data_IF_309624390418
#
_entry.id   IF_309624390418
#
_cell.length_a   1.000
_cell.length_b   1.000
_cell.length_c   1.000
_cell.angle_alpha   90.00
_cell.angle_beta   90.00
_cell.angle_gamma   90.00
#
_symmetry.space_group_name_H-M   'P 1'
#
loop_
_entity.id
_entity.type
_entity.pdbx_description
1 polymer ?
#
# COMPACT_ATOMS: atom_id res chain seq x y z
N UNK A 1 31.18 -1.84 -61.69
CA UNK A 1 30.86 -3.17 -61.24
C UNK A 1 30.90 -2.62 -59.77
N UNK A 2 30.15 -2.19 -59.13
CA UNK A 2 30.55 -1.63 -58.28
C UNK A 2 29.66 -1.95 -56.54
N UNK A 3 30.35 -3.07 -55.62
CA UNK A 3 29.48 -4.07 -55.10
C UNK A 3 29.31 -3.24 -53.76
N UNK A 4 28.04 -2.76 -53.84
CA UNK A 4 26.80 -1.66 -53.02
C UNK A 4 26.95 -3.10 -51.75
N UNK A 5 27.58 -2.65 -50.41
CA UNK A 5 27.32 -3.28 -49.19
C UNK A 5 26.60 -2.57 -47.96
N UNK A 6 25.23 -2.37 -47.94
CA UNK A 6 24.25 -1.73 -47.16
C UNK A 6 24.57 -2.53 -45.86
N UNK A 7 25.33 -1.94 -44.61
CA UNK A 7 25.20 -2.86 -43.57
C UNK A 7 24.42 -1.62 -42.35
N UNK A 8 23.11 -1.53 -42.35
CA UNK A 8 21.82 -1.17 -41.59
C UNK A 8 21.98 -2.98 -40.19
N UNK A 9 23.23 -2.18 -39.09
CA UNK A 9 23.32 -3.58 -38.08
C UNK A 9 22.26 -2.15 -37.02
N UNK A 10 21.23 -2.09 -37.50
CA UNK A 10 20.53 -1.49 -36.10
C UNK A 10 20.20 -2.68 -34.53
N UNK A 11 22.07 -1.99 -33.78
CA UNK A 11 21.77 -2.77 -32.86
C UNK A 11 20.37 -2.33 -31.93
N UNK A 12 19.21 -2.82 -32.07
CA UNK A 12 18.44 -2.71 -30.88
C UNK A 12 17.62 -4.61 -30.63
N UNK A 13 19.26 -4.47 -29.42
CA UNK A 13 19.41 -5.72 -28.60
C UNK A 13 18.92 -5.65 -27.04
N UNK A 14 18.71 -4.16 -26.22
CA UNK A 14 18.67 -3.82 -25.21
C UNK A 14 17.24 -3.24 -24.47
N UNK A 15 16.48 -3.69 -25.52
CA UNK A 15 14.74 -3.02 -25.03
C UNK A 15 13.76 -4.34 -24.79
N UNK A 16 14.35 -5.51 -25.41
CA UNK A 16 13.41 -6.45 -24.96
C UNK A 16 13.67 -7.11 -23.97
N UNK A 17 14.52 -6.97 -23.11
CA UNK A 17 14.72 -7.35 -21.50
C UNK A 17 13.65 -6.65 -20.70
N UNK A 18 13.59 -5.43 -20.76
CA UNK A 18 12.69 -4.31 -20.19
C UNK A 18 11.17 -4.72 -20.61
N UNK A 19 11.06 -4.77 -21.53
CA UNK A 19 9.89 -4.95 -21.99
C UNK A 19 9.00 -6.56 -21.55
N UNK A 20 10.14 -7.89 -21.76
CA UNK A 20 9.68 -9.18 -21.11
C UNK A 20 9.38 -8.71 -18.63
N UNK A 21 10.18 -7.81 -18.63
CA UNK A 21 9.97 -7.69 -17.34
C UNK A 21 8.60 -7.24 -17.35
N UNK A 22 8.35 -6.23 -18.33
CA UNK A 22 7.29 -5.24 -18.32
C UNK A 22 5.88 -6.31 -18.42
N UNK A 23 6.23 -7.16 -19.08
CA UNK A 23 4.97 -7.99 -19.38
C UNK A 23 4.85 -9.27 -18.65
N UNK A 24 6.29 -9.42 -17.92
CA UNK A 24 5.84 -10.43 -16.61
C UNK A 24 5.44 -9.39 -15.41
N UNK A 25 5.18 -8.75 -15.31
CA UNK A 25 4.51 -7.62 -13.91
C UNK A 25 2.91 -7.90 -14.34
N UNK A 26 2.40 -7.96 -15.90
CA UNK A 26 1.18 -7.83 -16.29
C UNK A 26 0.45 -9.11 -16.09
N UNK A 27 1.24 -10.19 -15.96
CA UNK A 27 0.71 -11.55 -15.80
C UNK A 27 0.59 -11.93 -14.75
N UNK A 28 1.15 -11.52 -13.46
CA UNK A 28 0.74 -11.79 -11.89
C UNK A 28 -0.68 -10.71 -11.64
N UNK A 29 -0.73 -9.64 -12.17
CA UNK A 29 -1.56 -8.57 -12.05
C UNK A 29 -2.91 -9.28 -11.83
N UNK A 30 -3.77 -10.51 -12.38
CA UNK A 30 -4.80 -11.08 -11.66
C UNK A 30 -5.03 -11.25 -10.34
N UNK A 31 -3.98 -10.63 -9.64
CA UNK A 31 -3.75 -11.06 -7.76
C UNK A 31 -5.34 -10.00 -7.73
N UNK A 32 -6.23 -10.62 -6.84
CA UNK A 32 -7.40 -10.34 -6.13
C UNK A 32 -7.68 -8.79 -5.99
N UNK A 33 -8.27 -8.53 -7.40
CA UNK A 33 -9.07 -7.29 -6.48
C UNK A 33 -10.19 -7.26 -5.47
N UNK A 34 -10.17 -6.20 -4.87
CA UNK A 34 -11.66 -6.12 -4.13
C UNK A 34 -12.71 -6.84 -4.82
N UNK A 35 -13.66 -7.50 -4.22
CA UNK A 35 -15.06 -7.36 -4.63
C UNK A 35 -15.28 -6.37 -5.43
N UNK A 36 -15.32 -5.14 -5.04
CA UNK A 36 -15.76 -3.69 -5.95
C UNK A 36 -15.04 -3.09 -6.49
N UNK A 37 -13.96 -4.07 -6.90
CA UNK A 37 -13.18 -3.43 -8.03
C UNK A 37 -11.45 -2.39 -7.40
N UNK A 38 -12.00 -2.10 -6.19
CA UNK A 38 -10.91 -1.05 -5.60
C UNK A 38 -9.56 -1.75 -5.57
N UNK A 39 -8.51 -1.32 -5.97
CA UNK A 39 -7.03 -1.53 -5.74
C UNK A 39 -6.90 -2.06 -4.28
N UNK A 40 -6.08 -2.92 -4.21
CA UNK A 40 -5.29 -3.03 -3.00
C UNK A 40 -4.44 -2.48 -2.46
N UNK A 41 -4.67 -2.11 -1.08
CA UNK A 41 -3.87 -1.37 0.04
C UNK A 41 -2.23 -1.83 -0.09
N UNK A 42 -2.00 -0.59 -0.48
CA UNK A 42 -0.15 -0.88 -0.66
C UNK A 42 0.41 -1.72 0.74
N UNK A 43 1.65 -2.66 0.41
CA UNK A 43 2.15 -3.11 1.68
C UNK A 43 3.53 -1.90 2.24
N UNK A 44 3.14 -1.90 3.76
CA UNK A 44 4.21 -1.55 4.33
C UNK A 44 5.78 -1.95 4.61
N UNK A 45 6.35 -1.94 5.09
CA UNK A 45 8.14 -2.46 5.29
C UNK A 45 7.64 -4.13 5.99
N UNK A 46 6.95 -3.46 6.94
CA UNK A 46 6.54 -4.77 7.84
C UNK A 46 6.01 -5.59 7.41
N UNK A 47 5.02 -5.31 6.72
CA UNK A 47 4.03 -6.31 5.89
C UNK A 47 4.89 -7.02 5.10
N UNK A 48 5.85 -6.50 4.18
CA UNK A 48 6.78 -6.99 3.42
C UNK A 48 7.50 -7.78 4.32
N UNK A 49 8.60 -7.49 5.23
CA UNK A 49 9.10 -8.37 6.38
C UNK A 49 8.45 -9.80 6.57
N UNK A 50 7.22 -9.47 7.41
CA UNK A 50 6.51 -10.70 7.60
C UNK A 50 6.41 -11.55 6.33
N UNK A 51 5.83 -11.21 4.84
CA UNK A 51 6.04 -12.10 4.03
C UNK A 51 7.33 -13.18 4.06
N UNK A 52 8.33 -12.35 3.74
CA UNK A 52 9.64 -12.81 3.90
C UNK A 52 9.92 -14.46 4.97
N UNK A 53 9.80 -13.64 6.05
CA UNK A 53 10.15 -14.35 7.32
C UNK A 53 9.30 -15.40 7.55
N UNK A 54 7.73 -15.39 7.46
CA UNK A 54 7.14 -16.46 6.95
C UNK A 54 7.35 -17.26 5.95
N UNK A 55 7.44 -16.69 4.64
CA UNK A 55 8.05 -18.01 3.70
C UNK A 55 9.06 -18.55 4.42
N UNK A 56 10.31 -17.91 5.02
CA UNK A 56 11.28 -18.77 5.32
C UNK A 56 11.31 -19.59 6.36
N UNK A 57 10.52 -19.23 7.48
CA UNK A 57 10.02 -20.24 8.59
C UNK A 57 9.43 -21.75 8.49
N UNK A 58 7.89 -21.04 7.07
CA UNK A 58 7.67 -22.44 6.67
C UNK A 58 8.15 -23.40 5.44
N UNK A 59 9.03 -22.63 4.62
CA UNK A 59 10.35 -23.47 4.40
C UNK A 59 11.29 -24.40 5.14
N UNK A 60 11.89 -23.90 6.47
CA UNK A 60 12.50 -24.44 7.47
C UNK A 60 11.28 -25.79 7.88
N UNK A 61 10.00 -25.63 7.90
CA UNK A 61 9.21 -26.14 8.72
C UNK A 61 8.50 -27.11 8.10
N UNK A 62 8.55 -27.16 6.41
CA UNK A 62 8.25 -28.17 5.35
C UNK A 62 9.20 -29.51 5.60
N UNK A 63 9.82 -29.67 6.44
CA UNK A 63 10.67 -31.09 6.82
C UNK A 63 9.32 -31.71 7.25
N UNK A 64 9.09 -32.98 6.86
CA UNK A 64 7.78 -33.99 6.73
C UNK A 64 7.55 -34.54 8.48
N UNK A 65 8.66 -34.25 8.79
CA UNK A 65 8.77 -35.20 10.20
C UNK A 65 8.27 -33.88 11.73
N UNK A 66 7.97 -32.64 11.17
CA UNK A 66 7.82 -31.45 12.30
C UNK A 66 6.14 -31.56 12.02
N UNK A 67 5.62 -32.77 12.85
CA UNK A 67 3.87 -33.07 13.84
C UNK A 67 3.13 -31.58 13.68
N UNK A 68 2.18 -31.13 12.63
CA UNK A 68 1.98 -29.91 12.66
C UNK A 68 1.36 -29.53 13.65
N UNK A 69 2.22 -28.60 14.76
CA UNK A 69 2.14 -27.73 15.74
C UNK A 69 0.93 -26.44 15.44
N UNK A 70 -0.80 -27.39 16.03
CA UNK A 70 -1.71 -26.28 16.11
C UNK A 70 -1.34 -24.91 16.52
N UNK A 71 -0.71 -24.58 17.26
CA UNK A 71 -0.31 -23.52 18.10
C UNK A 71 0.81 -22.61 17.46
N UNK A 72 0.95 -22.76 15.97
CA UNK A 72 1.62 -22.53 15.18
C UNK A 72 2.08 -21.04 14.91
N UNK A 73 0.34 -20.54 14.44
CA UNK A 73 0.81 -18.51 13.80
C UNK A 73 1.03 -18.08 14.95
N UNK A 74 0.32 -18.08 16.35
CA UNK A 74 0.77 -17.27 17.17
C UNK A 74 2.17 -17.01 17.77
N UNK A 75 3.64 -18.59 17.56
CA UNK A 75 4.37 -18.37 18.20
C UNK A 75 5.68 -17.80 17.14
N UNK A 76 5.14 -17.80 15.86
CA UNK A 76 5.35 -17.43 14.40
C UNK A 76 5.14 -15.73 14.28
N UNK A 77 4.02 -15.54 14.77
CA UNK A 77 3.88 -14.07 14.78
C UNK A 77 5.05 -13.13 15.72
N UNK A 78 5.27 -13.60 16.25
CA UNK A 78 5.87 -13.14 18.18
C UNK A 78 7.10 -13.23 17.73
N UNK A 79 7.45 -14.54 16.82
CA UNK A 79 8.87 -14.37 15.83
C UNK A 79 9.41 -13.51 15.17
N UNK A 80 8.56 -13.37 14.16
CA UNK A 80 8.85 -12.84 13.76
C UNK A 80 8.71 -11.22 13.61
N UNK A 81 7.91 -10.35 14.94
CA UNK A 81 8.06 -9.43 15.61
C UNK A 81 9.22 -9.43 16.25
N UNK A 82 10.05 -10.12 16.69
CA UNK A 82 10.99 -10.14 17.83
C UNK A 82 12.17 -10.08 16.66
N UNK A 83 12.29 -10.31 15.56
CA UNK A 83 13.09 -10.42 14.47
C UNK A 83 12.92 -9.11 13.48
N UNK A 84 11.65 -8.68 13.79
CA UNK A 84 11.88 -7.01 13.17
C UNK A 84 12.20 -6.21 14.22
N UNK A 85 11.52 -6.14 15.35
CA UNK A 85 12.26 -5.02 16.56
C UNK A 85 14.35 -5.23 16.43
N UNK A 86 14.42 -6.05 15.97
CA UNK A 86 16.55 -6.21 16.11
C UNK A 86 16.67 -6.24 14.18
N UNK A 87 15.93 -6.14 13.55
CA UNK A 87 16.69 -5.79 11.97
C UNK A 87 17.94 -5.33 11.83
N UNK A 88 18.69 -5.77 11.01
CA UNK A 88 19.63 -4.69 10.43
C UNK A 88 18.99 -3.28 9.87
N UNK A 89 20.05 -2.08 10.00
CA UNK A 89 19.58 -0.71 9.60
C UNK A 89 19.45 -0.70 7.80
N UNK A 90 20.46 -1.81 7.04
CA UNK A 90 20.60 -1.91 5.80
C UNK A 90 19.63 -2.66 5.11
N UNK A 91 18.68 -3.61 5.75
CA UNK A 91 17.80 -4.16 5.23
C UNK A 91 16.34 -3.63 5.54
N UNK A 92 16.82 -2.50 6.75
CA UNK A 92 15.10 -1.75 7.20
C UNK A 92 15.20 -0.97 6.18
N UNK A 93 16.10 -0.27 5.43
CA UNK A 93 16.20 0.84 4.21
C UNK A 93 15.53 -0.28 3.08
N UNK A 94 16.26 -1.00 2.59
CA UNK A 94 15.76 -1.81 1.72
C UNK A 94 14.32 -2.41 1.59
N UNK A 95 13.64 -2.18 3.02
CA UNK A 95 12.50 -2.99 3.13
C UNK A 95 11.33 -1.31 2.73
N UNK A 96 12.10 -0.46 3.56
CA UNK A 96 11.62 1.17 3.37
C UNK A 96 11.16 1.46 1.79
N UNK A 97 12.79 0.90 0.94
CA UNK A 97 12.45 1.17 -0.46
C UNK A 97 11.63 0.52 -1.53
N UNK A 98 10.95 -0.63 -0.65
CA UNK A 98 10.23 -1.32 -1.36
C UNK A 98 8.53 -0.86 -0.87
N UNK A 99 8.67 -0.73 0.24
CA UNK A 99 7.40 -0.17 0.38
C UNK A 99 7.14 1.08 -0.18
N UNK A 100 7.86 1.99 -0.23
CA UNK A 100 8.11 2.95 -1.48
C UNK A 100 7.27 2.93 -2.71
N UNK A 101 8.17 2.03 -3.12
CA UNK A 101 7.78 1.62 -4.85
C UNK A 101 5.97 0.80 -4.89
N UNK A 102 5.91 0.26 -4.18
CA UNK A 102 4.46 -0.29 -3.80
C UNK A 102 3.60 0.39 -3.78
N UNK A 103 3.79 1.79 -2.76
CA UNK A 103 2.90 2.94 -2.63
C UNK A 103 2.67 3.83 -4.06
N UNK A 104 3.90 4.12 -5.05
CA UNK A 104 3.36 4.41 -5.91
C UNK A 104 3.06 3.96 -7.35
N UNK A 105 2.82 2.16 -6.96
CA UNK A 105 2.40 1.21 -7.79
C UNK A 105 0.45 1.89 -7.43
N UNK A 106 0.50 1.36 -6.08
CA UNK A 106 -0.63 1.81 -5.99
C UNK A 106 -1.49 2.94 -6.11
N UNK A 107 -1.24 4.07 -6.13
CA UNK A 107 -1.26 5.27 -6.54
C UNK A 107 -1.60 5.35 -7.78
N UNK A 108 -1.01 5.09 -8.84
CA UNK A 108 -1.48 5.10 -10.02
C UNK A 108 -2.62 3.58 -10.20
N UNK A 109 -2.65 2.84 -9.35
CA UNK A 109 -4.11 1.93 -9.87
C UNK A 109 -4.99 2.68 -9.55
N UNK A 110 -4.86 3.68 -7.86
CA UNK A 110 -5.91 4.05 -7.66
C UNK A 110 -6.58 5.40 -8.57
N UNK A 111 -5.61 5.73 -9.36
CA UNK A 111 -6.17 7.37 -10.24
C UNK A 111 -6.70 6.22 -11.69
N UNK A 112 -6.34 5.16 -12.62
CA UNK A 112 -6.43 4.59 -12.94
C UNK A 112 -8.17 4.19 -12.63
N UNK A 113 -8.21 3.73 -11.32
CA UNK A 113 -9.70 3.30 -10.84
C UNK A 113 -10.90 4.15 -10.82
N UNK A 114 -10.19 5.33 -10.33
CA UNK A 114 -11.22 6.77 -10.27
C UNK A 114 -11.28 7.08 -11.27
N UNK A 115 -10.81 6.87 -12.64
CA UNK A 115 -11.29 7.12 -14.09
C UNK A 115 -12.30 6.16 -14.47
N UNK A 116 -12.06 4.97 -14.21
CA UNK A 116 -13.19 4.22 -14.76
C UNK A 116 -14.64 4.14 -14.06
N UNK A 117 -14.42 4.22 -12.67
CA UNK A 117 -15.46 4.63 -11.66
C UNK A 117 -16.50 6.17 -12.52
N UNK A 118 -15.61 7.13 -13.00
CA UNK A 118 -16.16 8.08 -13.33
C UNK A 118 -16.95 7.82 -14.67
N UNK A 119 -16.31 7.19 -15.33
CA UNK A 119 -16.28 6.48 -16.88
C UNK A 119 -18.03 6.02 -16.74
N UNK A 120 -18.09 4.73 -15.52
CA UNK A 120 -19.06 3.61 -15.50
C UNK A 120 -20.03 4.79 -15.11
N UNK A 121 -20.48 5.91 -14.03
CA UNK A 121 -21.17 6.90 -13.82
C UNK A 121 -21.65 7.34 -14.34
N UNK A 122 -21.07 7.78 -15.93
CA UNK A 122 -21.38 8.77 -16.71
C UNK A 122 -21.78 7.81 -18.20
N UNK A 123 -21.95 6.85 -18.29
CA UNK A 123 -22.34 5.89 -18.93
C UNK A 123 -23.84 5.61 -18.57
N UNK A 124 -23.38 5.21 -17.08
CA UNK A 124 -24.98 4.99 -16.58
C UNK A 124 -25.98 6.03 -16.39
N UNK A 125 -25.72 7.70 -16.16
CA UNK A 125 -26.38 8.55 -16.07
C UNK A 125 -26.91 8.47 -17.48
N UNK A 126 -26.22 8.44 -18.62
CA UNK A 126 -26.23 8.55 -20.12
C UNK A 126 -27.35 7.81 -20.59
N UNK A 127 -27.74 6.79 -20.06
CA UNK A 127 -28.35 5.14 -20.45
C UNK A 127 -29.51 5.25 -19.74
N UNK A 128 -29.50 6.05 -18.49
CA UNK A 128 -30.91 6.37 -17.61
C UNK A 128 -31.69 7.72 -18.11
N UNK A 129 -30.96 8.50 -18.75
CA UNK A 129 -31.42 9.60 -19.58
C UNK A 129 -32.10 9.33 -20.39
N UNK A 130 -31.27 8.21 -21.80
CA UNK A 130 -32.39 7.78 -22.98
C UNK A 130 -33.47 6.85 -22.52
N UNK A 131 -33.28 6.30 -21.44
CA UNK A 131 -34.25 5.29 -21.11
C UNK A 131 -35.60 6.08 -20.63
N UNK A 132 -35.57 7.60 -20.52
CA UNK A 132 -36.63 8.50 -19.61
C UNK A 132 -37.23 9.53 -20.58
N UNK A 133 -36.93 8.84 -21.63
CA UNK A 133 -37.50 9.89 -22.76
C UNK A 133 -38.08 8.74 -23.76
N UNK A 134 -38.00 7.64 -23.79
CA UNK A 134 -38.79 6.22 -24.54
C UNK A 134 -40.49 6.18 -23.60
N UNK A 135 -40.72 6.50 -22.32
CA UNK A 135 -41.64 6.24 -21.57
C UNK A 135 -42.78 7.19 -21.57
N UNK A 136 -42.83 8.46 -21.77
CA UNK A 136 -43.48 9.83 -21.99
C UNK A 136 -44.62 9.98 -23.55
N UNK A 137 -44.59 8.67 -24.25
CA UNK A 137 -45.80 8.56 -25.49
C UNK A 137 -46.98 7.93 -24.91
N UNK A 138 -47.38 7.94 -23.38
CA UNK A 138 -49.10 7.12 -23.59
C UNK A 138 -49.28 7.36 -22.17
N UNK A 139 -49.77 8.99 -22.38
CA UNK A 139 -50.63 9.16 -20.91
C UNK A 139 -51.78 8.97 -21.29
N UNK A 140 -52.93 8.06 -20.59
CA UNK A 140 -54.25 8.05 -20.70
C UNK A 140 -54.70 9.14 -19.99
N UNK A 141 -55.43 9.98 -20.49
CA UNK A 141 -56.55 11.07 -19.63
C UNK A 141 -56.56 10.26 -18.50
N UNK A 142 -56.31 11.08 -17.40
CA UNK A 142 -56.76 10.80 -16.00
C UNK A 142 -56.94 12.25 -15.42
N UNK A 143 -58.48 11.90 -15.58
CA UNK A 143 -59.16 13.39 -14.93
C UNK A 143 -58.62 13.81 -13.75
N UNK A 144 -58.77 14.83 -13.26
CA UNK A 144 -58.24 15.33 -11.63
C UNK A 144 -58.39 14.81 -10.38
N UNK A 145 -57.54 15.20 -9.59
CA UNK A 145 -57.87 15.94 -8.03
C UNK A 145 -56.35 16.51 -7.60
N UNK A 146 -56.14 17.71 -7.52
CA UNK A 146 -55.47 18.34 -7.50
C UNK A 146 -55.46 18.95 -5.69
N UNK A 147 -54.59 18.34 -4.93
CA UNK A 147 -54.67 18.93 -3.45
C UNK A 147 -52.45 19.50 -3.53
N UNK A 148 -52.48 20.67 -3.04
CA UNK A 148 -51.56 20.79 -3.05
C UNK A 148 -50.48 20.84 -2.09
N UNK A 149 -49.56 20.36 -2.31
CA UNK A 149 -48.40 20.73 -0.89
C UNK A 149 -47.38 20.70 -1.14
N UNK A 150 -47.14 22.21 -0.92
CA UNK A 150 -45.27 22.70 -1.21
C UNK A 150 -45.02 22.19 -0.32
N UNK A 151 -43.45 21.28 -0.56
CA UNK A 151 -42.50 21.26 0.09
C UNK A 151 -41.44 21.85 -0.64
N UNK A 152 -41.04 23.01 0.28
CA UNK A 152 -40.08 24.03 0.05
C UNK A 152 -38.51 22.74 -0.23
N UNK A 153 -37.51 23.69 -2.05
CA UNK A 153 -36.50 22.94 -1.70
C UNK A 153 -35.42 24.24 -1.13
N UNK A 154 -34.92 23.88 -0.02
CA UNK A 154 -33.46 25.23 0.44
C UNK A 154 -32.34 24.05 1.21
N UNK A 155 -32.45 22.57 1.18
CA UNK A 155 -31.52 22.01 1.84
C UNK A 155 -30.39 21.08 0.82
N UNK A 156 -29.69 21.57 -0.20
CA UNK A 156 -28.60 20.97 -1.13
C UNK A 156 -27.58 21.68 -1.44
N UNK A 157 -27.09 22.71 -0.65
CA UNK A 157 -25.75 23.64 -1.01
C UNK A 157 -24.57 23.47 -0.02
N UNK A 158 -24.70 22.33 1.29
CA UNK A 158 -24.14 22.61 2.32
C UNK A 158 -22.52 21.75 2.23
N UNK A 159 -22.57 20.87 1.05
CA UNK A 159 -21.35 20.01 1.03
C UNK A 159 -19.86 20.24 0.67
N UNK A 160 -20.17 21.16 -0.47
CA UNK A 160 -18.64 21.23 -1.44
C UNK A 160 -17.59 21.51 -1.32
N UNK A 161 -17.65 22.83 0.20
CA UNK A 161 -16.04 22.96 0.63
C UNK A 161 -15.33 23.09 1.66
N UNK A 162 -14.48 21.33 1.77
CA UNK A 162 -13.84 20.97 2.84
C UNK A 162 -12.82 20.46 2.12
N UNK A 163 -11.76 21.24 1.91
CA UNK A 163 -10.31 20.98 0.94
C UNK A 163 -9.37 20.80 2.42
N UNK A 164 -9.68 21.09 3.37
CA UNK A 164 -9.07 21.26 4.48
C UNK A 164 -8.83 20.07 5.35
N UNK A 165 -9.16 18.61 4.80
CA UNK A 165 -9.24 17.46 5.96
C UNK A 165 -8.63 17.28 7.21
N UNK A 166 -8.01 18.92 8.01
CA UNK A 166 -7.80 18.75 9.15
C UNK A 166 -8.97 19.36 9.75
N UNK A 167 -9.54 18.22 10.61
CA UNK A 167 -10.79 18.38 11.26
C UNK A 167 -9.95 19.08 12.94
N UNK A 168 -9.97 20.02 12.86
CA UNK A 168 -9.67 20.72 14.31
C UNK A 168 -11.18 20.38 15.14
N UNK A 169 -10.46 19.26 16.10
CA UNK A 169 -11.62 18.52 16.89
C UNK A 169 -10.83 19.64 18.12
N UNK A 170 -11.90 20.95 18.04
CA UNK A 170 -11.90 21.81 19.37
C UNK A 170 -11.87 20.96 20.36
N UNK A 171 -11.40 20.18 21.20
CA UNK A 171 -12.16 19.90 22.18
C UNK A 171 -11.63 20.92 23.61
N UNK A 172 -13.34 21.27 23.52
CA UNK A 172 -13.54 22.02 24.51
C UNK A 172 -12.94 21.77 26.12
N UNK A 173 -11.95 22.58 26.58
CA UNK A 173 -11.60 22.32 27.96
C UNK A 173 -12.70 22.36 28.54
N UNK A 174 -13.13 21.62 29.64
CA UNK A 174 -14.19 21.69 30.60
C UNK A 174 -15.08 20.65 30.47
N UNK A 175 -15.41 19.70 29.24
CA UNK A 175 -16.57 18.57 29.32
C UNK A 175 -16.12 17.51 30.36
N UNK A 176 -16.18 17.61 31.50
CA UNK A 176 -15.90 16.42 32.40
C UNK A 176 -17.00 15.25 32.01
N UNK A 177 -16.33 14.40 31.38
CA UNK A 177 -16.94 13.12 30.91
C UNK A 177 -17.66 12.25 31.65
N UNK A 178 -19.08 12.25 31.90
CA UNK A 178 -19.40 11.26 33.02
C UNK A 178 -18.88 10.00 33.01
N UNK A 179 -18.54 9.39 34.31
CA UNK A 179 -18.32 7.95 33.97
C UNK A 179 -19.38 7.44 33.39
N UNK A 180 -18.48 6.21 32.18
CA UNK A 180 -19.60 5.31 31.81
C UNK A 180 -19.54 3.95 32.85
N UNK A 181 -20.70 3.58 32.93
CA UNK A 181 -20.99 2.40 33.70
C UNK A 181 -20.24 1.39 32.91
N UNK A 182 -19.07 1.04 33.84
CA UNK A 182 -17.99 -0.41 33.65
C UNK A 182 -19.13 -1.13 34.42
N UNK A 183 -19.79 -1.69 33.53
CA UNK A 183 -20.32 -3.48 33.69
C UNK A 183 -19.29 -4.29 34.29
N UNK A 184 -18.60 -4.40 35.09
CA UNK A 184 -17.64 -5.49 35.82
C UNK A 184 -17.99 -6.65 35.48
N UNK A 185 -17.85 -7.65 34.61
CA UNK A 185 -18.04 -8.83 33.90
C UNK A 185 -16.82 -9.49 35.21
N UNK A 186 -17.19 -9.81 35.98
CA UNK A 186 -16.70 -10.79 36.97
C UNK A 186 -16.15 -12.03 36.11
N UNK A 187 -15.37 -12.45 35.21
CA UNK A 187 -14.54 -13.25 34.86
C UNK A 187 -13.62 -13.63 35.74
N UNK A 188 -13.65 -15.13 35.88
CA UNK A 188 -12.95 -15.50 37.06
C UNK A 188 -11.38 -15.98 36.98
N UNK A 189 -10.79 -15.49 38.23
CA UNK A 189 -9.31 -15.67 37.87
C UNK A 189 -8.60 -16.89 37.66
N UNK A 190 -7.25 -16.75 36.43
CA UNK A 190 -6.58 -17.80 36.56
C UNK A 190 -5.43 -16.94 37.79
N UNK A 191 -5.14 -17.46 38.59
CA UNK A 191 -3.41 -17.29 38.86
C UNK A 191 -2.70 -17.81 38.33
N UNK A 192 -1.61 -16.54 37.99
CA UNK A 192 -0.04 -17.39 37.87
C UNK A 192 0.21 -16.60 38.57
N UNK A 193 1.00 -17.25 39.68
CA UNK A 193 1.88 -16.94 40.51
C UNK A 193 3.01 -17.43 39.63
N UNK A 194 4.02 -16.38 39.37
CA UNK A 194 5.91 -16.90 39.61
C UNK A 194 6.75 -15.54 39.18
N UNK A 195 7.61 -15.37 40.44
CA UNK A 195 8.60 -14.68 41.04
C UNK A 195 9.53 -14.97 40.02
N UNK A 196 10.30 -14.15 39.32
CA UNK A 196 11.83 -13.73 39.49
C UNK A 196 12.24 -12.53 39.69
N UNK A 197 12.57 -12.09 40.86
CA UNK A 197 13.86 -11.24 41.54
C UNK A 197 15.30 -11.44 40.65
N UNK A 198 15.62 -10.45 39.13
CA UNK A 198 17.02 -11.05 38.34
C UNK A 198 17.22 -9.55 38.17
N UNK A 199 18.06 -8.77 38.88
CA UNK A 199 19.10 -7.93 39.13
C UNK A 199 19.64 -7.58 37.73
N UNK A 200 19.68 -6.48 37.02
CA UNK A 200 20.54 -6.69 35.86
C UNK A 200 21.85 -5.65 36.17
N UNK A 201 22.86 -6.74 35.92
CA UNK A 201 24.19 -5.50 36.08
C UNK A 201 24.69 -4.67 35.29
N UNK A 202 25.22 -3.82 35.66
CA UNK A 202 25.69 -2.27 34.96
C UNK A 202 26.87 -2.71 34.29
N UNK A 203 26.94 -2.73 33.13
CA UNK A 203 28.01 -3.61 32.18
C UNK A 203 28.35 -2.11 31.90
N UNK A 204 29.79 -1.71 31.95
CA UNK A 204 30.55 -0.85 31.68
C UNK A 204 30.40 -0.27 30.50
N UNK A 205 30.91 0.87 29.95
CA UNK A 205 31.67 1.96 28.93
C UNK A 205 32.33 0.78 28.21
N UNK A 206 32.43 0.33 26.96
CA UNK A 206 33.71 -0.04 26.33
C UNK A 206 33.35 1.21 25.13
N UNK A 207 34.66 1.90 25.25
CA UNK A 207 35.24 2.91 24.31
C UNK A 207 35.34 2.20 22.55
N UNK A 208 34.68 2.45 22.06
CA UNK A 208 34.25 1.89 20.49
C UNK A 208 35.00 2.79 19.49
N UNK A 209 36.43 2.85 19.66
CA UNK A 209 37.39 3.69 18.55
C UNK A 209 36.48 3.88 17.43
N UNK A 210 36.36 5.08 17.10
CA UNK A 210 35.68 5.93 15.69
C UNK A 210 36.24 5.13 14.70
N UNK A 211 35.57 5.06 13.97
CA UNK A 211 36.42 4.35 12.36
C UNK A 211 37.25 5.35 11.99
N UNK A 212 38.54 5.36 11.49
CA UNK A 212 38.93 6.50 10.25
C UNK A 212 37.79 6.72 9.28
N UNK A 213 37.72 7.71 9.32
CA UNK A 213 36.80 8.52 7.62
C UNK A 213 37.73 8.33 6.63
N UNK A 214 37.43 7.43 5.79
CA UNK A 214 38.17 7.46 4.77
C UNK A 214 37.68 8.39 3.58
N UNK A 215 38.54 9.16 3.66
CA UNK A 215 37.94 10.40 2.26
C UNK A 215 37.07 9.80 1.03
N UNK A 216 35.64 10.26 1.20
CA UNK A 216 35.23 9.66 -0.16
C UNK A 216 36.09 10.16 -1.59
N UNK A 217 36.24 9.64 -2.23
CA UNK A 217 37.20 9.63 -3.67
C UNK A 217 35.81 10.17 -4.45
N UNK A 218 35.61 11.36 -4.66
CA UNK A 218 34.66 12.32 -5.52
C UNK A 218 34.88 11.59 -6.99
N UNK A 219 33.53 10.91 -7.14
CA UNK A 219 32.93 10.03 -7.83
C UNK A 219 33.25 10.95 -9.30
N UNK A 220 33.69 10.79 -10.45
CA UNK A 220 34.41 11.60 -11.82
C UNK A 220 32.68 11.67 -12.29
N UNK A 221 32.37 13.41 -12.86
CA UNK A 221 31.46 13.33 -12.92
C UNK A 221 30.89 12.57 -14.35
N UNK A 222 29.51 12.57 -14.66
CA UNK A 222 29.13 11.83 -15.95
C UNK A 222 29.31 12.03 -17.58
N UNK A 223 29.86 13.79 -16.99
CA UNK A 223 30.80 14.60 -18.46
C UNK A 223 32.24 13.69 -18.77
N UNK A 224 33.18 13.34 -17.49
CA UNK A 224 34.30 13.04 -17.93
C UNK A 224 34.55 11.81 -18.46
N UNK A 225 33.22 10.73 -17.43
CA UNK A 225 33.44 9.16 -18.53
C UNK A 225 32.89 9.44 -19.83
N UNK A 226 32.37 10.27 -20.74
CA UNK A 226 32.22 10.48 -22.01
C UNK A 226 33.53 10.69 -22.87
N UNK A 227 34.30 11.53 -22.53
CA UNK A 227 35.55 12.03 -22.94
C UNK A 227 36.69 11.27 -23.32
N UNK A 228 36.66 10.31 -22.30
CA UNK A 228 37.89 8.91 -22.34
C UNK A 228 37.38 8.06 -23.46
N UNK A 229 36.54 8.09 -23.79
CA UNK A 229 36.12 7.40 -25.10
C UNK A 229 36.63 7.76 -26.16
N UNK A 230 36.55 8.45 -26.78
CA UNK A 230 37.04 9.74 -27.62
C UNK A 230 38.02 9.48 -28.21
N UNK A 231 39.27 9.14 -27.65
CA UNK A 231 40.64 9.21 -27.95
C UNK A 231 41.43 7.81 -28.16
N UNK A 232 40.53 7.19 -28.79
CA UNK A 232 40.89 5.87 -28.93
C UNK A 232 40.83 5.30 -30.37
N UNK A 233 41.01 6.12 -31.32
CA UNK A 233 40.64 5.88 -32.97
C UNK A 233 41.70 7.31 -33.52
#
# INVERSE_FOLDING_TARGET
MDANHNTNGTSSHNDSSLQAKLNEIKRTDKGAKHKDGRPLRPLSACNIFFQMERNRITKEQANPDAKHASGAFANLTNTILARWKNIDGALKIELDAKAKLDKERYNREVDVWKANMLRIAEEAASKAAASSADVAEEAPARDGNLDSVALSESTLDSIANSKDGRRSITVKPGAVIPPLPFKVTRGRGRGSSNNVVGVRPLVANHETGLPLVTPVQSRPSLQQAFQAHAKKH
#
